data_IF_211746033110
#
_entry.id   IF_211746033110
#
_cell.length_a   1.000
_cell.length_b   1.000
_cell.length_c   1.000
_cell.angle_alpha   90.00
_cell.angle_beta   90.00
_cell.angle_gamma   90.00
#
_symmetry.space_group_name_H-M   'P 1'
#
loop_
_entity.id
_entity.type
_entity.pdbx_description
1 polymer ?
#
# COMPACT_ATOMS: atom_id res chain seq x y z
N UNK A 1 38.06 40.69 -29.55
CA UNK A 1 38.29 39.73 -30.15
C UNK A 1 38.12 38.61 -29.97
N UNK A 2 37.06 38.36 -31.32
CA UNK A 2 37.09 38.12 -32.48
C UNK A 2 37.42 36.20 -32.35
N UNK A 3 36.27 35.79 -32.86
CA UNK A 3 36.05 34.19 -33.30
C UNK A 3 36.30 33.13 -32.89
N UNK A 4 35.47 31.50 -32.83
CA UNK A 4 34.82 31.75 -34.36
C UNK A 4 33.96 30.32 -34.31
N UNK A 5 32.79 30.48 -34.77
CA UNK A 5 32.11 28.98 -34.84
C UNK A 5 32.51 27.97 -35.94
N UNK A 6 32.22 26.93 -35.57
CA UNK A 6 32.52 25.67 -36.40
C UNK A 6 31.75 24.61 -36.40
N UNK A 7 30.60 24.26 -37.25
CA UNK A 7 29.99 23.27 -37.89
C UNK A 7 30.35 22.49 -38.50
N UNK A 8 30.01 21.04 -38.38
CA UNK A 8 30.65 19.97 -38.85
C UNK A 8 29.25 18.88 -38.65
N UNK A 9 28.07 18.71 -39.68
CA UNK A 9 28.18 17.85 -41.11
C UNK A 9 27.79 16.90 -41.42
N UNK A 10 26.90 16.59 -41.59
CA UNK A 10 25.86 15.39 -42.05
C UNK A 10 26.56 14.43 -42.55
N UNK A 11 27.24 13.30 -42.55
CA UNK A 11 27.89 12.22 -42.71
C UNK A 11 27.03 10.99 -43.69
N UNK A 12 26.37 11.06 -44.70
CA UNK A 12 25.56 10.15 -45.47
C UNK A 12 26.71 8.85 -45.31
N UNK A 13 26.43 7.63 -44.72
CA UNK A 13 27.42 6.61 -44.95
C UNK A 13 27.00 5.40 -45.82
N UNK A 14 27.24 5.56 -46.88
CA UNK A 14 27.24 4.24 -48.53
C UNK A 14 28.02 2.82 -47.73
N UNK A 15 27.32 2.38 -47.41
CA UNK A 15 27.49 0.47 -47.32
C UNK A 15 28.40 -0.10 -48.61
N UNK A 16 29.36 -0.75 -48.43
CA UNK A 16 30.53 -1.28 -49.24
C UNK A 16 30.83 -2.20 -48.79
N UNK A 17 30.33 -3.59 -49.65
CA UNK A 17 30.28 -4.77 -48.76
C UNK A 17 31.61 -5.43 -49.46
N UNK A 18 32.31 -6.22 -48.06
CA UNK A 18 33.57 -6.82 -48.91
C UNK A 18 33.91 -7.90 -47.55
N UNK A 19 33.84 -9.29 -48.60
CA UNK A 19 34.00 -10.56 -47.45
C UNK A 19 35.42 -11.27 -47.13
N UNK A 20 35.13 -11.92 -46.07
CA UNK A 20 36.61 -13.04 -45.48
C UNK A 20 37.32 -12.42 -44.21
N UNK A 21 37.66 -13.29 -43.30
CA UNK A 21 37.97 -14.65 -43.33
C UNK A 21 38.39 -14.48 -41.61
N UNK A 22 38.04 -15.43 -40.95
CA UNK A 22 38.37 -16.46 -39.66
C UNK A 22 39.69 -15.67 -38.55
N UNK A 23 39.34 -15.92 -37.22
CA UNK A 23 40.20 -16.32 -36.00
C UNK A 23 39.59 -15.43 -34.68
N UNK A 24 38.56 -16.62 -34.28
CA UNK A 24 38.74 -17.50 -32.64
C UNK A 24 38.80 -16.22 -31.80
N UNK A 25 38.34 -16.69 -29.80
CA UNK A 25 37.22 -16.25 -29.34
C UNK A 25 37.52 -15.77 -28.31
N UNK A 26 36.31 -14.86 -27.46
CA UNK A 26 35.74 -14.75 -26.06
C UNK A 26 36.06 -12.85 -26.12
N UNK A 27 34.85 -12.24 -25.79
CA UNK A 27 33.84 -11.58 -24.59
C UNK A 27 32.31 -11.84 -24.93
N UNK A 28 31.99 -11.69 -23.75
CA UNK A 28 30.29 -11.82 -23.69
C UNK A 28 29.57 -10.61 -23.91
N UNK A 29 29.55 -9.98 -24.63
CA UNK A 29 28.88 -8.84 -24.98
C UNK A 29 27.69 -8.79 -25.80
N UNK A 30 26.20 -8.85 -25.59
CA UNK A 30 24.67 -9.46 -26.08
C UNK A 30 24.71 -8.27 -27.09
N UNK A 31 25.35 -9.02 -28.45
CA UNK A 31 25.19 -7.81 -29.22
C UNK A 31 24.73 -8.84 -30.22
N UNK A 32 23.07 -8.49 -30.46
CA UNK A 32 22.08 -9.04 -31.70
C UNK A 32 22.15 -7.45 -32.43
N UNK A 33 23.48 -7.78 -33.58
CA UNK A 33 22.53 -7.67 -34.83
C UNK A 33 22.36 -8.28 -35.72
N UNK A 34 20.80 -8.15 -35.21
CA UNK A 34 20.53 -9.03 -36.26
C UNK A 34 20.45 -8.21 -37.55
N UNK A 35 21.04 -8.83 -38.73
CA UNK A 35 21.12 -8.51 -40.07
C UNK A 35 19.65 -7.97 -40.65
N UNK A 36 19.24 -7.25 -40.70
CA UNK A 36 17.96 -6.47 -41.06
C UNK A 36 17.72 -6.77 -42.52
N UNK A 37 16.86 -7.72 -42.66
CA UNK A 37 15.56 -7.96 -44.22
C UNK A 37 15.13 -6.64 -44.17
N UNK A 38 15.94 -5.71 -45.26
CA UNK A 38 15.33 -4.53 -45.59
C UNK A 38 13.51 -4.63 -46.18
N UNK A 39 12.73 -3.90 -45.64
CA UNK A 39 11.64 -3.63 -46.64
C UNK A 39 11.75 -2.81 -47.17
N UNK A 40 11.04 -2.49 -48.80
CA UNK A 40 11.07 -1.63 -49.97
C UNK A 40 9.74 -0.80 -49.68
N UNK A 41 9.25 -0.88 -48.64
CA UNK A 41 7.44 -0.73 -49.04
C UNK A 41 8.10 0.92 -47.70
N UNK A 42 7.32 1.53 -48.63
CA UNK A 42 8.20 3.34 -47.75
C UNK A 42 6.93 3.41 -46.96
N UNK A 43 5.24 2.82 -46.92
CA UNK A 43 4.68 3.02 -45.40
C UNK A 43 5.10 2.51 -44.58
N UNK A 44 5.67 1.09 -44.68
CA UNK A 44 6.15 0.10 -43.56
C UNK A 44 7.55 0.98 -42.95
N UNK A 45 8.26 1.66 -43.85
CA UNK A 45 9.69 2.59 -43.26
C UNK A 45 8.90 3.52 -42.68
N UNK A 46 8.30 4.19 -43.16
CA UNK A 46 7.99 5.84 -42.38
C UNK A 46 6.91 5.40 -41.12
N UNK A 47 6.12 4.07 -40.78
CA UNK A 47 5.83 4.09 -39.84
C UNK A 47 6.59 3.51 -38.57
N UNK A 48 7.35 2.70 -38.74
CA UNK A 48 8.50 2.28 -37.92
C UNK A 48 9.58 3.13 -37.97
N UNK A 49 9.59 4.09 -38.51
CA UNK A 49 10.84 5.36 -38.11
C UNK A 49 9.97 5.89 -37.68
N UNK A 50 8.67 6.00 -37.05
CA UNK A 50 8.08 7.22 -36.21
C UNK A 50 8.08 6.70 -34.99
N UNK A 51 8.28 5.43 -35.10
CA UNK A 51 8.66 4.50 -33.54
C UNK A 51 9.78 4.90 -32.74
N UNK A 52 10.48 4.02 -34.20
CA UNK A 52 12.46 4.78 -33.48
C UNK A 52 12.43 5.88 -32.90
N UNK A 53 11.87 7.02 -34.18
CA UNK A 53 12.37 8.35 -33.18
C UNK A 53 11.57 9.17 -32.19
N UNK A 54 10.33 7.86 -32.11
CA UNK A 54 9.98 8.43 -30.42
C UNK A 54 9.80 7.61 -29.49
N UNK A 55 10.81 6.00 -29.49
CA UNK A 55 10.82 5.49 -28.57
C UNK A 55 11.62 5.68 -27.36
N UNK A 56 12.15 6.39 -27.18
CA UNK A 56 13.24 7.30 -26.09
C UNK A 56 12.81 8.67 -25.65
N UNK A 57 12.13 9.32 -26.48
CA UNK A 57 11.63 10.58 -26.02
C UNK A 57 9.81 10.98 -25.61
N UNK A 58 9.42 10.21 -26.42
CA UNK A 58 7.92 9.81 -26.50
C UNK A 58 7.45 8.43 -26.24
N UNK A 59 7.35 7.74 -25.58
CA UNK A 59 7.23 6.33 -25.31
C UNK A 59 5.52 6.56 -25.77
N UNK A 60 4.56 6.98 -25.76
CA UNK A 60 3.33 6.75 -25.76
C UNK A 60 2.95 7.16 -27.50
N UNK A 61 4.00 8.23 -27.76
CA UNK A 61 4.11 7.96 -29.61
C UNK A 61 4.45 6.79 -30.09
N UNK A 62 5.73 6.28 -29.12
CA UNK A 62 6.06 5.33 -30.00
C UNK A 62 5.13 3.60 -29.98
N UNK A 63 4.20 3.86 -28.75
CA UNK A 63 3.36 2.37 -28.36
C UNK A 63 2.01 2.45 -29.59
N UNK A 64 1.54 4.13 -30.04
CA UNK A 64 0.63 3.58 -30.82
C UNK A 64 1.27 3.72 -32.51
N UNK A 65 2.58 4.37 -32.94
CA UNK A 65 3.20 4.30 -34.12
C UNK A 65 3.17 2.24 -34.40
N UNK A 66 3.65 1.80 -32.94
CA UNK A 66 4.30 0.58 -33.09
C UNK A 66 2.51 -0.36 -33.15
N UNK A 67 1.36 -0.13 -32.17
CA UNK A 67 0.19 -0.50 -33.03
C UNK A 67 -0.30 -0.40 -34.14
N UNK A 68 0.23 0.71 -34.68
CA UNK A 68 -0.77 1.10 -35.99
C UNK A 68 0.17 -0.12 -37.16
N UNK A 69 1.49 0.03 -36.76
CA UNK A 69 2.26 -1.17 -37.76
C UNK A 69 1.89 -2.61 -37.89
N UNK A 70 1.79 -3.31 -36.39
CA UNK A 70 1.02 -4.39 -36.42
C UNK A 70 -0.59 -4.31 -36.74
N UNK A 71 -1.05 -3.33 -36.48
CA UNK A 71 -3.01 -3.83 -37.15
C UNK A 71 -3.15 -3.63 -38.99
N UNK A 72 -1.54 -2.56 -39.38
CA UNK A 72 -1.06 -2.77 -41.11
C UNK A 72 -1.00 -3.85 -41.15
N UNK A 73 -0.31 -4.07 -40.81
CA UNK A 73 0.77 -5.95 -41.31
C UNK A 73 0.78 -6.81 -40.47
N UNK A 74 -0.93 -7.48 -39.91
CA UNK A 74 -1.11 -8.84 -39.24
C UNK A 74 -0.53 -10.33 -39.26
N UNK A 75 -0.08 -10.01 -40.86
CA UNK A 75 0.59 -11.82 -41.50
C UNK A 75 1.96 -11.53 -41.17
N UNK A 76 2.62 -9.98 -41.11
CA UNK A 76 3.90 -10.32 -41.49
C UNK A 76 4.60 -10.61 -39.84
N UNK A 77 5.76 -11.41 -40.31
CA UNK A 77 6.27 -12.51 -39.22
C UNK A 77 7.63 -12.25 -39.45
N UNK A 78 8.19 -10.46 -40.02
CA UNK A 78 9.74 -10.39 -39.87
C UNK A 78 9.95 -10.09 -38.49
N UNK A 79 11.20 -9.73 -37.77
CA UNK A 79 12.06 -9.08 -37.15
C UNK A 79 11.23 -7.96 -36.70
N UNK A 80 10.91 -6.88 -37.65
CA UNK A 80 10.31 -5.90 -37.05
C UNK A 80 9.15 -6.19 -36.12
N UNK A 81 8.02 -7.09 -36.65
CA UNK A 81 6.74 -7.17 -36.19
C UNK A 81 7.24 -7.87 -35.05
N UNK A 82 8.17 -9.08 -35.07
CA UNK A 82 8.38 -9.54 -33.64
C UNK A 82 8.85 -8.78 -32.35
N UNK A 83 9.78 -7.83 -32.58
CA UNK A 83 10.36 -6.74 -31.63
C UNK A 83 9.53 -5.82 -31.71
N UNK A 84 8.07 -4.94 -32.16
CA UNK A 84 7.46 -4.25 -31.73
C UNK A 84 6.38 -5.04 -30.86
N UNK A 85 6.03 -6.04 -31.37
CA UNK A 85 5.07 -7.29 -30.31
C UNK A 85 5.93 -7.55 -28.91
N UNK A 86 7.16 -7.81 -28.65
CA UNK A 86 7.92 -7.63 -27.28
C UNK A 86 7.92 -6.24 -26.63
N UNK A 87 8.38 -5.31 -27.45
CA UNK A 87 8.18 -4.07 -26.55
C UNK A 87 6.57 -3.22 -26.19
N UNK A 88 5.55 -3.50 -27.22
CA UNK A 88 4.14 -2.93 -27.13
C UNK A 88 4.31 -4.36 -25.09
N UNK A 89 4.43 -5.20 -25.17
CA UNK A 89 3.95 -5.80 -24.07
C UNK A 89 4.90 -5.44 -22.73
N UNK A 90 6.40 -5.37 -23.19
CA UNK A 90 7.10 -4.33 -22.10
C UNK A 90 6.34 -3.41 -21.80
N UNK A 91 6.05 -2.57 -22.68
CA UNK A 91 5.80 -0.85 -22.40
C UNK A 91 4.58 -0.96 -21.72
N UNK A 92 3.21 -2.05 -22.11
CA UNK A 92 2.32 -1.48 -21.66
C UNK A 92 2.39 -2.04 -20.04
N UNK A 93 2.88 -2.98 -19.60
CA UNK A 93 3.63 -3.93 -18.62
C UNK A 93 4.34 -2.36 -17.90
N UNK A 94 4.94 -1.95 -17.78
CA UNK A 94 5.25 -1.07 -17.40
C UNK A 94 4.69 0.58 -17.03
N UNK A 95 4.11 0.59 -18.19
CA UNK A 95 2.71 1.71 -17.95
C UNK A 95 1.46 1.22 -17.01
N UNK A 96 1.22 0.42 -16.57
CA UNK A 96 0.14 0.09 -15.49
C UNK A 96 1.22 0.10 -14.25
N UNK A 97 2.42 -0.31 -13.90
CA UNK A 97 2.91 0.16 -12.75
C UNK A 97 2.72 1.34 -12.86
N UNK A 98 3.28 2.62 -13.81
CA UNK A 98 3.29 3.73 -13.55
C UNK A 98 1.65 4.31 -13.55
N UNK A 99 1.18 3.72 -13.97
CA UNK A 99 -0.60 4.03 -13.68
C UNK A 99 -1.28 3.73 -12.36
N UNK A 100 -0.50 3.02 -11.61
CA UNK A 100 -1.70 2.45 -10.74
C UNK A 100 -1.09 3.45 -9.25
N UNK A 101 -0.02 3.72 -9.09
CA UNK A 101 -0.46 5.38 -8.07
C UNK A 101 -1.05 6.30 -8.18
N UNK A 102 -1.71 6.73 -9.91
CA UNK A 102 -2.16 7.80 -9.92
C UNK A 102 -3.64 7.31 -9.86
N UNK A 103 -4.08 6.06 -10.02
CA UNK A 103 -5.70 5.91 -10.06
C UNK A 103 -5.46 5.66 -8.66
N UNK A 104 -5.22 5.47 -7.55
CA UNK A 104 -4.72 5.16 -6.08
C UNK A 104 -4.99 6.94 -5.50
N UNK A 105 -4.07 7.22 -5.76
CA UNK A 105 -4.02 8.68 -4.89
C UNK A 105 -4.49 10.38 -5.37
N UNK A 106 -4.07 9.93 -7.08
CA UNK A 106 -4.71 11.33 -7.39
C UNK A 106 -6.50 11.29 -8.25
N UNK A 107 -6.41 10.34 -9.23
CA UNK A 107 -8.12 9.68 -9.57
C UNK A 107 -8.76 9.67 -8.65
N UNK A 108 -8.54 8.97 -7.35
CA UNK A 108 -9.11 8.11 -6.35
C UNK A 108 -10.00 6.81 -7.33
N UNK A 109 -9.52 6.44 -8.31
CA UNK A 109 -10.55 5.55 -9.20
C UNK A 109 -9.44 4.35 -8.69
N UNK A 110 -10.70 3.49 -7.26
CA UNK A 110 -10.25 2.55 -6.73
C UNK A 110 -10.47 1.46 -7.46
N UNK A 111 -11.73 1.39 -8.00
CA UNK A 111 -12.13 0.33 -9.26
C UNK A 111 -11.15 -0.12 -10.19
N UNK A 112 -10.81 1.44 -10.86
CA UNK A 112 -9.55 0.82 -11.93
C UNK A 112 -8.10 0.28 -11.63
N UNK A 113 -7.99 1.31 -9.93
CA UNK A 113 -6.78 0.75 -9.17
C UNK A 113 -6.55 -0.72 -9.40
N UNK A 114 -7.55 -1.70 -8.73
CA UNK A 114 -8.03 -2.66 -8.40
C UNK A 114 -7.85 -3.67 -10.01
N UNK A 115 -8.45 -2.99 -10.98
CA UNK A 115 -8.35 -3.66 -12.06
C UNK A 115 -6.66 -4.13 -12.55
N UNK A 116 -5.87 -2.87 -12.66
CA UNK A 116 -4.65 -2.21 -12.91
C UNK A 116 -3.84 -2.97 -12.29
N UNK A 117 -4.11 -2.93 -10.75
CA UNK A 117 -3.23 -3.89 -9.86
C UNK A 117 -3.39 -5.38 -10.02
N UNK A 118 -4.39 -6.44 -10.42
CA UNK A 118 -4.68 -7.48 -10.37
C UNK A 118 -3.86 -7.56 -11.52
N UNK A 119 -3.91 -6.95 -12.61
CA UNK A 119 -2.95 -7.54 -14.11
C UNK A 119 -1.44 -7.79 -13.82
N UNK A 120 -0.86 -6.12 -13.01
CA UNK A 120 0.36 -6.53 -12.74
C UNK A 120 1.00 -7.25 -11.47
N UNK A 121 -0.42 -8.02 -10.71
CA UNK A 121 0.27 -8.99 -9.73
C UNK A 121 0.46 -10.72 -10.82
N UNK A 122 -0.59 -10.51 -11.42
CA UNK A 122 -0.35 -11.62 -12.31
C UNK A 122 0.82 -11.58 -13.27
N UNK A 123 1.13 -10.77 -13.86
CA UNK A 123 2.27 -10.92 -14.40
C UNK A 123 3.64 -11.02 -12.87
N UNK A 124 3.54 -9.90 -12.48
CA UNK A 124 4.62 -10.30 -11.57
C UNK A 124 3.82 -10.18 -9.57
N UNK A 125 3.85 -11.81 -9.61
CA UNK A 125 2.86 -11.64 -8.26
C UNK A 125 3.64 -11.50 -7.03
N UNK A 126 4.74 -11.15 -6.97
CA UNK A 126 5.26 -10.21 -5.78
C UNK A 126 5.65 -8.78 -6.13
N UNK A 127 5.42 -8.29 -7.19
CA UNK A 127 5.60 -6.86 -7.21
C UNK A 127 5.30 -6.13 -5.75
N UNK A 128 6.24 -5.66 -4.86
CA UNK A 128 5.85 -5.14 -3.69
C UNK A 128 4.97 -3.65 -3.80
N UNK A 129 5.75 -3.12 -4.61
CA UNK A 129 4.89 -1.75 -4.96
C UNK A 129 3.34 -1.74 -5.11
N UNK A 130 3.24 -2.62 -5.82
CA UNK A 130 1.46 -2.59 -6.04
C UNK A 130 0.59 -3.37 -4.80
N UNK A 131 1.44 -4.60 -4.42
CA UNK A 131 1.15 -4.72 -2.87
C UNK A 131 0.61 -3.39 -1.77
N UNK A 132 1.69 -2.80 -1.88
CA UNK A 132 1.88 -1.66 -0.76
C UNK A 132 0.77 -0.58 -1.59
N UNK A 133 0.49 -0.48 -2.53
CA UNK A 133 -0.71 0.98 -2.67
C UNK A 133 -2.40 0.11 -3.44
N UNK A 134 -2.42 -0.95 -3.22
CA UNK A 134 -3.74 -1.84 -3.35
C UNK A 134 -4.37 -2.19 -1.80
N UNK A 135 -3.32 -2.44 -1.24
CA UNK A 135 -2.92 -2.60 0.39
C UNK A 135 -3.73 -1.35 1.29
N UNK A 136 -2.88 -0.06 0.94
CA UNK A 136 -3.45 1.17 1.47
C UNK A 136 -4.71 1.70 0.57
N UNK A 137 -4.94 1.35 -0.44
CA UNK A 137 -6.38 1.59 -1.30
C UNK A 137 -7.54 1.61 -0.60
N UNK A 138 -7.46 0.38 -0.16
CA UNK A 138 -8.72 -0.18 0.70
C UNK A 138 -9.29 0.82 1.53
N UNK A 139 -8.11 1.38 2.41
CA UNK A 139 -8.24 2.36 3.66
C UNK A 139 -8.31 3.98 3.13
N UNK A 140 -7.96 3.87 2.14
CA UNK A 140 -8.55 5.37 1.21
C UNK A 140 -9.57 5.25 0.95
N UNK A 141 -10.43 4.33 -0.15
CA UNK A 141 -11.62 3.96 -0.66
C UNK A 141 -12.42 4.05 1.06
N UNK A 142 -12.01 3.28 1.45
CA UNK A 142 -13.29 3.13 3.03
C UNK A 142 -13.26 4.74 3.54
N UNK A 143 -12.33 5.52 3.64
CA UNK A 143 -12.39 6.71 4.29
C UNK A 143 -12.75 7.84 3.61
N UNK A 144 -12.68 8.08 2.22
CA UNK A 144 -12.29 9.31 1.45
C UNK A 144 -14.09 9.19 0.44
N UNK A 145 -14.02 7.72 0.13
CA UNK A 145 -14.93 7.44 -0.55
C UNK A 145 -16.34 6.61 0.32
N UNK A 146 -16.29 6.30 1.57
CA UNK A 146 -17.30 4.96 1.86
C UNK A 146 -17.79 3.70 1.09
N UNK A 147 -16.37 3.57 0.99
CA UNK A 147 -16.38 2.22 -0.53
C UNK A 147 -15.68 0.53 0.34
N UNK A 148 -16.36 0.06 0.86
CA UNK A 148 -15.77 -1.37 1.59
C UNK A 148 -15.91 -2.27 0.58
N UNK A 149 -16.08 -2.75 -0.77
CA UNK A 149 -15.92 -3.53 -1.96
C UNK A 149 -14.67 -3.74 -1.67
N UNK A 150 -13.44 -3.20 -1.27
CA UNK A 150 -12.16 -3.60 -1.67
C UNK A 150 -11.75 -4.05 -0.24
N UNK A 151 -12.23 -3.61 0.85
CA UNK A 151 -11.35 -4.10 2.19
C UNK A 151 -11.10 -5.21 2.12
N UNK A 152 -11.23 -6.86 1.78
CA UNK A 152 -10.74 -7.87 2.02
C UNK A 152 -10.00 -8.25 0.90
N UNK A 153 -9.89 -7.58 -0.82
CA UNK A 153 -8.66 -7.44 -1.25
C UNK A 153 -7.70 -6.78 -0.69
N UNK A 154 -7.87 -5.76 -0.25
CA UNK A 154 -6.56 -4.70 0.61
C UNK A 154 -6.22 -5.73 1.69
N UNK A 155 -6.71 -6.04 2.49
CA UNK A 155 -6.16 -6.20 3.83
C UNK A 155 -5.23 -7.67 3.02
N UNK A 156 -5.52 -8.64 2.30
CA UNK A 156 -4.64 -9.42 1.36
C UNK A 156 -3.14 -8.76 0.91
N UNK A 157 -3.68 -7.81 0.40
CA UNK A 157 -1.87 -7.28 -0.30
C UNK A 157 -1.48 -6.44 1.02
N UNK A 158 -1.93 -5.87 1.76
CA UNK A 158 -1.56 -5.56 3.23
C UNK A 158 -0.87 -6.34 3.76
N UNK A 159 -1.08 -7.32 4.24
CA UNK A 159 -0.44 -8.64 4.82
C UNK A 159 0.85 -9.34 3.67
N UNK A 160 0.78 -9.69 2.33
CA UNK A 160 1.65 -9.57 1.57
C UNK A 160 2.66 -8.53 1.26
N UNK A 161 2.54 -7.55 1.21
CA UNK A 161 3.14 -6.51 1.53
C UNK A 161 3.96 -6.65 2.73
N UNK A 162 3.43 -6.48 4.01
CA UNK A 162 3.93 -6.84 5.62
C UNK A 162 4.92 -7.95 5.36
N UNK A 163 4.36 -8.90 4.78
CA UNK A 163 5.36 -10.31 4.74
C UNK A 163 6.70 -9.78 4.01
N UNK A 164 6.44 -9.41 3.15
CA UNK A 164 7.66 -8.79 2.36
C UNK A 164 8.77 -8.46 2.61
N UNK A 165 8.44 -6.98 3.34
CA UNK A 165 8.96 -5.68 3.71
C UNK A 165 9.56 -6.44 5.21
N UNK A 166 9.38 -7.36 6.31
CA UNK A 166 9.82 -7.93 7.30
C UNK A 166 10.69 -8.63 6.89
N UNK A 167 10.43 -9.70 5.74
CA UNK A 167 11.42 -10.62 5.32
C UNK A 167 12.85 -9.65 4.15
N UNK A 168 12.97 -8.62 4.58
CA UNK A 168 13.87 -7.62 3.80
C UNK A 168 14.09 -7.22 2.80
N UNK A 169 12.65 -7.61 1.79
CA UNK A 169 12.37 -6.62 0.48
C UNK A 169 11.97 -5.34 0.61
N UNK A 170 12.66 -4.44 -0.49
CA UNK A 170 12.17 -3.02 -0.27
C UNK A 170 11.99 -2.80 -1.68
N UNK A 171 11.10 -1.79 -2.38
CA UNK A 171 10.73 -1.69 -3.36
C UNK A 171 11.77 -0.06 -3.40
N UNK A 172 11.84 -0.14 -5.15
CA UNK A 172 12.48 1.42 -5.39
C UNK A 172 12.52 2.37 -5.10
N UNK A 173 10.77 2.94 -4.49
CA UNK A 173 10.44 3.81 -3.99
C UNK A 173 9.38 3.05 -2.79
N UNK A 174 9.51 4.17 -1.82
CA UNK A 174 8.54 4.06 -0.68
C UNK A 174 7.01 4.58 -0.58
N UNK A 175 7.03 5.89 -1.92
CA UNK A 175 6.15 6.73 -1.75
C UNK A 175 4.74 6.08 -1.93
N UNK A 176 3.98 6.72 -1.38
CA UNK A 176 3.80 8.27 -1.16
C UNK A 176 4.17 8.00 0.35
N UNK A 177 4.80 6.89 1.33
CA UNK A 177 5.30 6.90 2.41
C UNK A 177 7.20 7.60 2.61
N UNK A 178 7.18 8.18 4.01
CA UNK A 178 8.68 8.90 4.23
C UNK A 178 9.62 7.23 3.74
N UNK A 179 9.57 6.23 4.36
CA UNK A 179 10.26 4.99 4.25
C UNK A 179 9.63 3.57 4.75
N UNK A 180 10.67 2.47 5.11
CA UNK A 180 9.97 1.41 5.48
C UNK A 180 9.19 0.96 6.59
N UNK A 181 9.15 1.99 8.04
CA UNK A 181 8.76 2.16 9.06
C UNK A 181 7.41 2.51 8.60
N UNK A 182 7.40 3.60 8.09
CA UNK A 182 6.37 4.49 8.05
C UNK A 182 5.30 3.47 7.38
N UNK A 183 5.87 2.61 6.14
CA UNK A 183 4.63 2.04 5.15
C UNK A 183 4.45 0.95 6.15
N UNK A 184 5.40 0.44 7.11
CA UNK A 184 5.14 -0.51 7.85
C UNK A 184 3.71 -0.30 9.03
N UNK A 185 3.88 1.28 9.55
CA UNK A 185 3.36 1.62 10.32
C UNK A 185 1.62 1.56 9.82
N UNK A 186 1.50 2.20 8.74
CA UNK A 186 0.61 2.38 7.80
C UNK A 186 -0.22 1.42 6.90
N UNK A 187 0.32 0.14 6.92
CA UNK A 187 0.18 -1.32 6.47
C UNK A 187 -0.61 -2.04 7.51
N UNK A 188 0.25 -1.81 8.54
CA UNK A 188 -0.40 -2.41 9.77
C UNK A 188 -1.65 -1.74 10.31
N UNK A 189 -1.78 -0.75 10.15
CA UNK A 189 -2.83 -0.18 10.58
C UNK A 189 -4.28 0.21 9.92
N UNK A 190 -3.62 -0.26 8.79
CA UNK A 190 -4.80 -0.31 7.57
C UNK A 190 -5.11 -1.54 7.66
N UNK A 191 -4.62 -2.63 8.09
CA UNK A 191 -4.93 -3.96 8.59
C UNK A 191 -5.68 -3.87 8.93
N UNK A 192 -5.01 -3.62 10.58
CA UNK A 192 -6.41 -3.35 11.86
C UNK A 192 -7.95 -2.27 11.39
N UNK A 193 -7.40 -1.49 10.39
CA UNK A 193 -8.59 -0.56 10.57
C UNK A 193 -9.84 -1.30 9.90
N UNK A 194 -9.18 -1.85 8.52
CA UNK A 194 -10.25 -2.64 7.48
C UNK A 194 -10.59 -3.84 8.12
N UNK A 195 -10.15 -4.38 9.58
CA UNK A 195 -10.97 -5.29 10.59
C UNK A 195 -11.97 -5.11 11.30
N UNK A 196 -11.95 -4.13 12.05
CA UNK A 196 -12.98 -3.82 13.24
C UNK A 196 -14.08 -3.71 12.73
N UNK A 197 -14.83 -3.58 11.70
CA UNK A 197 -15.82 -4.47 11.53
C UNK A 197 -16.45 -5.47 11.46
N UNK A 198 -16.04 -6.46 10.74
CA UNK A 198 -15.60 -8.13 10.41
C UNK A 198 -15.29 -8.75 11.21
N UNK A 199 -13.86 -8.67 12.03
CA UNK A 199 -13.24 -9.63 13.09
C UNK A 199 -12.56 -8.77 14.03
N UNK A 200 -13.23 -7.57 14.82
CA UNK A 200 -12.50 -6.96 15.95
C UNK A 200 -11.24 -7.63 16.62
N UNK A 201 -11.70 -8.44 17.23
CA UNK A 201 -10.34 -9.08 18.09
C UNK A 201 -9.11 -9.22 16.90
N UNK A 202 -9.23 -9.57 15.63
CA UNK A 202 -7.84 -9.43 14.74
C UNK A 202 -7.75 -8.25 14.43
N UNK A 203 -8.34 -7.01 14.71
CA UNK A 203 -7.96 -5.70 14.70
C UNK A 203 -6.69 -5.42 15.48
N UNK A 204 -6.97 -5.96 16.88
CA UNK A 204 -6.30 -5.50 18.35
C UNK A 204 -4.68 -5.72 17.36
N UNK A 205 -3.92 -6.82 17.47
CA UNK A 205 -2.65 -7.20 17.30
C UNK A 205 -2.41 -6.14 15.87
N UNK A 206 -2.45 -5.91 14.80
CA UNK A 206 -2.24 -5.08 13.79
C UNK A 206 -1.80 -3.73 14.76
N UNK A 207 -3.19 -3.12 14.80
CA UNK A 207 -3.05 -2.01 15.57
C UNK A 207 -1.65 -1.83 16.85
N UNK A 208 -1.59 -2.79 17.44
CA UNK A 208 -0.57 -2.45 18.59
C UNK A 208 0.75 -2.39 17.48
N UNK A 209 0.80 -3.21 16.57
CA UNK A 209 2.04 -3.28 15.59
C UNK A 209 2.55 -1.60 15.35
N UNK A 210 0.79 -1.42 14.67
CA UNK A 210 1.22 0.10 14.44
C UNK A 210 1.74 1.07 15.46
N UNK A 211 1.50 0.96 16.44
CA UNK A 211 1.90 2.09 17.73
C UNK A 211 3.84 1.51 18.26
N UNK A 212 4.46 0.42 17.29
CA UNK A 212 5.88 0.39 17.77
C UNK A 212 6.35 0.93 16.77
N UNK A 213 5.97 1.40 15.53
CA UNK A 213 7.31 1.99 14.76
C UNK A 213 6.73 3.68 15.22
N UNK A 214 8.05 4.42 15.11
CA UNK A 214 8.31 5.83 15.64
C UNK A 214 8.15 6.45 14.22
N UNK A 215 6.75 6.63 14.17
CA UNK A 215 6.01 7.56 12.81
C UNK A 215 5.40 9.01 13.31
N UNK A 216 4.58 9.56 12.52
CA UNK A 216 3.81 10.08 12.69
C UNK A 216 2.89 9.56 13.28
N UNK A 217 2.19 8.88 12.30
CA UNK A 217 1.00 7.60 12.86
C UNK A 217 0.81 7.39 13.87
N UNK A 218 2.01 7.33 15.37
CA UNK A 218 1.66 7.39 16.50
C UNK A 218 1.40 8.46 17.41
N UNK A 219 1.50 9.25 16.92
CA UNK A 219 0.66 10.64 17.58
C UNK A 219 -0.45 10.47 16.97
N UNK A 220 -1.20 9.63 15.84
CA UNK A 220 -2.59 9.83 15.55
C UNK A 220 -3.42 9.24 17.14
N UNK A 221 -4.43 10.31 16.95
CA UNK A 221 -5.25 9.91 18.20
C UNK A 221 -6.30 8.75 17.56
N UNK A 222 -6.38 8.99 16.37
CA UNK A 222 -7.47 7.79 15.55
C UNK A 222 -7.13 6.44 15.47
N UNK A 223 -5.58 5.89 15.80
CA UNK A 223 -5.06 5.15 16.22
C UNK A 223 -5.10 4.37 17.55
N UNK A 224 -5.34 4.91 18.21
CA UNK A 224 -5.51 4.37 19.96
C UNK A 224 -7.17 4.43 20.14
N UNK A 225 -7.78 5.37 18.92
CA UNK A 225 -9.32 4.70 19.37
C UNK A 225 -9.45 3.54 18.67
N UNK A 226 -9.18 3.51 17.49
CA UNK A 226 -9.73 2.26 16.69
C UNK A 226 -9.42 0.84 17.52
N UNK A 227 -8.08 1.10 18.69
CA UNK A 227 -7.23 0.19 19.35
C UNK A 227 -8.54 -0.51 20.40
N UNK A 228 -9.33 0.93 21.12
CA UNK A 228 -10.18 0.67 22.47
C UNK A 228 -11.77 0.29 21.60
N UNK A 229 -11.54 0.72 20.20
CA UNK A 229 -13.22 0.20 19.63
C UNK A 229 -12.88 -1.02 19.25
N UNK A 230 -11.95 -1.88 18.90
CA UNK A 230 -11.10 -2.91 18.56
C UNK A 230 -11.63 -3.89 20.03
N UNK A 231 -11.15 -3.85 21.28
CA UNK A 231 -11.08 -4.21 22.21
C UNK A 231 -12.76 -4.28 22.72
N UNK A 232 -13.53 -3.39 22.55
CA UNK A 232 -14.66 -2.98 22.82
C UNK A 232 -15.90 -3.92 22.36
N UNK A 233 -15.46 -3.75 20.86
CA UNK A 233 -16.43 -4.65 19.87
C UNK A 233 -16.16 -5.96 19.73
N UNK A 234 -14.99 -6.52 20.27
CA UNK A 234 -14.47 -7.48 20.08
C UNK A 234 -14.43 -8.16 21.34
N UNK A 235 -12.95 -8.76 22.13
CA UNK A 235 -13.18 -9.34 23.67
C UNK A 235 -14.21 -9.07 24.53
N UNK A 236 -14.61 -7.45 24.93
CA UNK A 236 -15.16 -7.30 25.42
C UNK A 236 -17.07 -7.28 25.96
N UNK A 237 -17.19 -7.36 24.33
CA UNK A 237 -18.73 -7.70 23.54
C UNK A 237 -18.74 -9.20 24.11
N UNK A 238 -17.94 -9.77 23.57
CA UNK A 238 -17.85 -11.55 24.31
C UNK A 238 -17.72 -11.68 25.46
N UNK A 239 -16.64 -11.56 25.93
CA UNK A 239 -17.01 -11.70 27.55
C UNK A 239 -17.79 -11.23 28.13
N UNK A 240 -18.27 -10.08 28.29
CA UNK A 240 -19.41 -9.50 28.69
C UNK A 240 -20.69 -10.76 28.93
N UNK A 241 -21.28 -10.24 27.31
CA UNK A 241 -22.40 -11.46 27.05
C UNK A 241 -22.81 -12.80 27.87
N UNK A 242 -20.80 -13.42 27.66
CA UNK A 242 -20.79 -14.95 28.51
C UNK A 242 -20.51 -14.90 29.87
N UNK A 243 -20.54 -13.43 30.65
CA UNK A 243 -20.64 -13.51 31.83
C UNK A 243 -21.43 -13.36 32.29
N UNK A 244 -22.47 -12.55 31.47
CA UNK A 244 -24.31 -11.95 31.64
C UNK A 244 -24.41 -13.60 32.06
N UNK A 245 -24.75 -14.26 30.63
CA UNK A 245 -25.54 -15.62 30.41
C UNK A 245 -25.42 -16.44 31.53
N UNK A 246 -24.08 -16.73 31.74
CA UNK A 246 -23.96 -18.04 32.81
C UNK A 246 -23.96 -17.16 33.92
N UNK A 247 -23.01 -16.39 34.54
CA UNK A 247 -23.06 -16.17 35.93
C UNK A 247 -23.94 -14.69 36.30
N UNK A 248 -24.55 -13.86 35.85
CA UNK A 248 -25.62 -12.44 36.19
C UNK A 248 -26.82 -13.16 36.86
N UNK A 249 -26.99 -12.81 38.21
CA UNK A 249 -27.69 -13.11 39.47
C UNK A 249 -27.46 -14.28 39.75
N UNK A 250 -26.53 -15.13 40.06
CA UNK A 250 -26.47 -16.42 40.81
C UNK A 250 -25.14 -16.21 41.52
N UNK A 251 -25.11 -17.14 42.48
CA UNK A 251 -24.10 -17.06 43.15
C UNK A 251 -22.98 -16.84 42.71
N UNK A 252 -21.68 -16.14 43.96
CA UNK A 252 -20.25 -16.09 43.21
C UNK A 252 -19.81 -17.21 43.34
N UNK A 253 -19.37 -17.89 42.11
CA UNK A 253 -18.25 -19.12 42.56
C UNK A 253 -16.66 -18.45 42.07
N UNK A 254 -15.91 -19.42 42.43
CA UNK A 254 -14.65 -19.26 42.18
C UNK A 254 -14.23 -19.09 40.19
N UNK A 255 -15.19 -19.69 39.67
CA UNK A 255 -15.53 -19.72 38.04
C UNK A 255 -15.96 -18.25 37.63
N UNK A 256 -17.07 -17.67 38.34
CA UNK A 256 -17.26 -16.34 38.21
C UNK A 256 -16.58 -15.57 38.33
N UNK A 257 -15.66 -15.48 39.37
CA UNK A 257 -14.50 -14.27 39.61
C UNK A 257 -13.54 -14.25 38.84
N UNK A 258 -13.21 -15.43 38.57
CA UNK A 258 -12.09 -15.76 37.56
C UNK A 258 -12.90 -15.42 36.18
N UNK A 259 -13.43 -15.50 35.43
CA UNK A 259 -14.20 -14.42 34.08
C UNK A 259 -14.26 -13.48 34.31
N UNK A 260 -14.67 -12.86 35.43
CA UNK A 260 -15.03 -11.26 36.03
C UNK A 260 -13.38 -10.98 35.83
N UNK A 261 -12.53 -11.27 36.58
CA UNK A 261 -11.14 -10.98 36.17
C UNK A 261 -10.68 -10.81 34.81
N UNK A 262 -10.54 -11.71 34.44
CA UNK A 262 -10.58 -12.24 32.84
C UNK A 262 -11.34 -10.80 31.54
N UNK A 263 -12.62 -10.49 32.21
CA UNK A 263 -12.76 -9.20 31.80
C UNK A 263 -12.60 -7.92 31.77
N UNK A 264 -11.71 -7.76 33.30
CA UNK A 264 -11.60 -6.40 34.00
C UNK A 264 -10.35 -6.40 33.27
N UNK A 265 -9.18 -7.24 33.08
CA UNK A 265 -8.62 -6.91 31.77
C UNK A 265 -8.67 -6.51 30.61
N UNK A 266 -9.36 -6.87 30.11
CA UNK A 266 -9.98 -6.11 28.57
C UNK A 266 -10.20 -4.72 28.89
N UNK A 267 -11.25 -4.49 30.15
CA UNK A 267 -11.62 -3.09 30.55
C UNK A 267 -10.36 -2.28 30.28
N UNK A 268 -9.14 -2.57 31.24
CA UNK A 268 -8.04 -2.29 31.84
C UNK A 268 -7.61 -1.61 30.56
N UNK A 269 -7.33 -2.74 29.36
CA UNK A 269 -6.88 -2.35 27.91
C UNK A 269 -7.59 -1.40 26.98
N UNK A 270 -8.92 -1.40 27.30
CA UNK A 270 -9.97 -0.54 26.80
C UNK A 270 -9.74 1.38 27.22
N UNK A 271 -9.33 1.39 28.65
CA UNK A 271 -9.18 2.22 29.38
C UNK A 271 -7.97 3.27 28.69
N UNK A 272 -7.24 2.41 28.94
CA UNK A 272 -5.46 2.47 28.34
C UNK A 272 -5.56 3.10 27.30
N UNK A 273 -6.55 2.04 26.18
CA UNK A 273 -6.64 2.90 24.60
C UNK A 273 -7.12 4.35 24.30
N UNK A 274 -8.32 4.21 25.12
CA UNK A 274 -9.47 5.64 25.28
C UNK A 274 -8.33 6.85 25.61
N UNK A 275 -7.81 6.64 26.84
CA UNK A 275 -6.70 7.47 27.29
C UNK A 275 -5.45 8.06 26.85
N UNK A 276 -5.02 7.16 25.95
CA UNK A 276 -4.35 7.73 25.07
C UNK A 276 -4.57 8.39 24.31
N UNK A 277 -5.97 7.80 23.12
CA UNK A 277 -6.57 8.21 22.16
C UNK A 277 -7.13 9.80 22.80
N UNK A 278 -7.63 10.35 23.89
CA UNK A 278 -8.10 11.73 24.47
C UNK A 278 -6.85 12.46 24.49
N UNK A 279 -5.40 11.58 25.44
CA UNK A 279 -4.24 12.34 25.36
C UNK A 279 -3.26 13.00 23.20
N UNK A 280 -3.66 12.18 22.84
CA UNK A 280 -2.77 12.26 21.64
C UNK A 280 -3.74 13.36 20.70
N UNK A 281 -5.07 13.51 21.27
CA UNK A 281 -6.18 14.13 20.63
C UNK A 281 -5.65 15.95 21.13
N UNK A 282 -4.94 16.05 22.28
CA UNK A 282 -4.50 17.08 22.51
C UNK A 282 -5.64 18.49 22.78
N UNK A 283 -5.40 19.48 21.98
CA UNK A 283 -6.05 20.38 22.46
C UNK A 283 -6.77 20.97 21.02
N UNK A 284 -6.06 20.16 19.93
CA UNK A 284 -6.41 20.78 18.35
C UNK A 284 -7.82 20.78 18.24
N UNK A 285 -8.31 21.57 17.59
CA UNK A 285 -9.66 22.31 17.40
C UNK A 285 -10.14 21.24 16.37
N UNK A 286 -9.49 20.92 15.67
CA UNK A 286 -10.29 19.25 14.69
C UNK A 286 -10.69 18.27 15.53
N UNK A 287 -10.11 17.90 16.94
CA UNK A 287 -10.58 17.03 17.47
C UNK A 287 -11.68 17.25 18.62
N UNK A 288 -11.81 18.56 19.16
CA UNK A 288 -12.21 18.60 20.04
C UNK A 288 -13.80 18.13 20.31
N UNK A 289 -14.35 17.50 19.20
CA UNK A 289 -15.93 17.41 18.74
C UNK A 289 -15.76 15.40 19.40
N UNK A 290 -14.37 14.84 18.99
CA UNK A 290 -14.28 13.16 18.72
C UNK A 290 -13.69 13.05 20.02
N UNK A 291 -12.42 13.97 20.81
CA UNK A 291 -12.10 13.92 22.30
C UNK A 291 -13.26 14.11 23.02
N UNK A 292 -13.87 14.90 22.95
CA UNK A 292 -15.49 14.90 24.19
C UNK A 292 -15.74 13.67 23.90
N UNK A 293 -16.39 12.65 22.82
CA UNK A 293 -17.15 11.46 22.78
C UNK A 293 -16.03 10.61 23.77
N UNK A 294 -14.64 10.69 23.23
CA UNK A 294 -14.08 9.55 23.37
C UNK A 294 -13.50 9.26 25.13
N UNK A 295 -13.62 10.94 25.78
CA UNK A 295 -13.45 10.70 26.99
C UNK A 295 -14.74 10.61 27.83
N UNK A 296 -15.95 10.91 27.22
CA UNK A 296 -17.46 10.33 27.76
C UNK A 296 -17.22 8.52 28.46
N UNK A 297 -16.73 7.88 26.83
CA UNK A 297 -16.14 6.81 26.75
C UNK A 297 -15.39 5.89 27.87
N UNK A 298 -14.08 6.75 27.93
CA UNK A 298 -13.00 6.50 29.10
C UNK A 298 -13.57 7.10 30.12
N UNK A 299 -14.64 7.74 30.74
CA UNK A 299 -14.96 8.00 31.78
C UNK A 299 -15.96 6.82 32.60
N UNK A 300 -16.85 6.57 31.71
CA UNK A 300 -17.76 5.22 32.09
C UNK A 300 -16.86 4.15 32.34
N UNK A 301 -16.09 4.03 31.43
CA UNK A 301 -15.49 2.56 31.80
C UNK A 301 -14.62 2.42 33.30
N UNK A 302 -13.64 3.61 33.49
CA UNK A 302 -13.21 4.14 34.70
C UNK A 302 -13.74 4.07 35.53
N UNK A 303 -14.75 4.57 35.40
CA UNK A 303 -15.79 4.92 36.72
C UNK A 303 -15.84 3.61 37.30
N UNK A 304 -16.40 2.63 36.01
CA UNK A 304 -16.64 0.88 36.44
C UNK A 304 -15.64 0.52 37.04
N UNK A 305 -14.43 0.33 36.69
CA UNK A 305 -13.48 -0.03 37.47
C UNK A 305 -12.95 0.59 39.01
N UNK A 306 -13.55 1.82 39.01
CA UNK A 306 -12.75 2.45 40.45
C UNK A 306 -14.31 2.91 40.99
N UNK A 307 -15.21 2.18 41.28
CA UNK A 307 -16.38 2.48 42.15
C UNK A 307 -17.32 3.48 41.64
N UNK A 308 -17.51 3.92 40.76
CA UNK A 308 -18.58 5.22 40.47
C UNK A 308 -16.91 6.86 40.73
N UNK A 309 -15.92 6.55 40.80
CA UNK A 309 -14.85 7.68 41.08
C UNK A 309 -14.56 8.28 39.72
N UNK A 310 -14.53 9.06 38.98
CA UNK A 310 -13.03 9.11 38.38
C UNK A 310 -11.40 10.12 38.99
N UNK A 311 -11.87 9.76 40.22
CA UNK A 311 -10.31 10.60 40.82
C UNK A 311 -9.32 10.01 40.09
N UNK A 312 -8.18 10.47 39.96
CA UNK A 312 -6.97 9.51 39.04
C UNK A 312 -6.96 9.79 37.32
N UNK A 313 -8.40 10.14 36.94
CA UNK A 313 -9.13 9.50 35.89
C UNK A 313 -7.41 10.58 34.82
N UNK A 314 -7.92 12.34 35.15
CA UNK A 314 -6.90 12.97 34.44
C UNK A 314 -5.54 13.13 34.64
N UNK A 315 -5.02 12.27 35.69
CA UNK A 315 -3.62 11.84 36.13
C UNK A 315 -3.43 10.09 34.90
N UNK A 316 -4.17 9.68 34.65
CA UNK A 316 -3.56 8.57 33.50
C UNK A 316 -4.14 9.33 32.19
N UNK A 317 -4.80 10.00 31.90
CA UNK A 317 -4.81 10.61 30.56
C UNK A 317 -3.49 10.84 30.32
N UNK A 318 -3.39 11.98 31.54
CA UNK A 318 -1.66 13.03 31.31
C UNK A 318 -0.40 12.07 30.98
N UNK A 319 -0.91 10.85 31.66
CA UNK A 319 0.46 9.66 32.36
C UNK A 319 0.90 8.56 30.44
N UNK A 320 -0.59 8.83 30.15
CA UNK A 320 -0.71 8.21 28.83
C UNK A 320 -0.03 7.39 28.12
N UNK A 321 0.35 8.44 27.40
CA UNK A 321 1.43 8.66 25.96
C UNK A 321 2.82 7.98 27.05
N UNK A 322 2.73 8.44 27.86
CA UNK A 322 4.70 8.23 28.35
C UNK A 322 4.63 6.66 28.74
N UNK A 323 3.84 5.84 28.92
CA UNK A 323 4.18 4.54 29.04
C UNK A 323 3.83 3.60 27.69
N UNK A 324 5.02 2.44 27.94
CA UNK A 324 4.82 1.47 26.71
C UNK A 324 3.15 1.05 26.76
N UNK A 325 2.47 0.84 25.34
CA UNK A 325 1.57 0.36 25.55
C UNK A 325 1.26 -1.25 25.94
N UNK A 326 0.32 -1.19 26.76
CA UNK A 326 0.11 -2.81 27.10
C UNK A 326 0.25 -4.00 26.15
N UNK A 327 0.72 -5.51 26.30
CA UNK A 327 0.45 -6.44 25.58
C UNK A 327 -0.89 -7.04 25.40
N UNK A 328 -0.86 -7.21 24.32
CA UNK A 328 -2.53 -8.10 23.85
C UNK A 328 -2.66 -9.07 25.03
N UNK A 329 -3.48 -9.08 25.82
CA UNK A 329 -4.32 -10.05 27.09
C UNK A 329 -4.00 -11.35 26.77
#
# INVERSE_FOLDING_TARGET
>A
MKYLIQRVAFGFFLVTILFTSFGAPSTTGWTLVAMAQETDDPVKIEVYTRFVNNRKTNEAAAHQAAKEYLQKYPKDNDQYTQYLQKWIVIYERDERKRTLPQLVYNAKNFAGAYSVGKQILADEPDYLPALIHLGYAGYLAMTTAKNELFSADAQAYANRAIQSIEAGKSPPSWLPFKGKDDTLAQLYYTVGFLSLRSAPDRAIEPLIKATQFDTDLKKSPSLYYYLAAAYESGPYKTMAAAYQTTFAGKEETAQSKLALEKLNVIIDRMIDAYARAVAAAGNDPANAQTKSQWSNKLAEFYKFRHQGSDVGLNDLIAGALAKPLPPKP
#
